data_IF_968242411458
#
_entry.id   IF_968242411458
#
_cell.length_a   1.000
_cell.length_b   1.000
_cell.length_c   1.000
_cell.angle_alpha   90.00
_cell.angle_beta   90.00
_cell.angle_gamma   90.00
#
_symmetry.space_group_name_H-M   'P 1'
#
loop_
_entity.id
_entity.type
_entity.pdbx_description
1 polymer ?
#
# COMPACT_ATOMS: atom_id res chain seq x y z
N UNK A 1 8.03 -5.68 9.25
CA UNK A 1 8.02 -5.71 10.30
C UNK A 1 6.95 -5.64 11.12
N UNK A 2 7.02 -5.62 12.39
CA UNK A 2 5.56 -5.47 13.09
C UNK A 2 4.46 -4.38 12.99
N UNK A 3 5.17 -3.07 12.86
CA UNK A 3 4.26 -1.53 12.14
C UNK A 3 3.88 -2.20 11.04
N UNK A 4 4.14 -2.20 9.76
CA UNK A 4 3.78 -2.59 8.52
C UNK A 4 2.55 -3.46 8.55
N UNK A 5 2.50 -4.48 9.60
CA UNK A 5 1.37 -5.92 9.54
C UNK A 5 0.52 -4.92 9.96
N UNK A 6 0.47 -4.68 11.46
CA UNK A 6 -0.42 -3.95 12.18
C UNK A 6 -1.33 -2.65 11.61
N UNK A 7 -0.30 -2.18 10.59
CA UNK A 7 -1.06 -0.71 10.15
C UNK A 7 -1.80 -1.54 8.81
N UNK A 8 -1.38 -2.33 8.41
CA UNK A 8 -2.23 -2.43 7.13
C UNK A 8 -3.68 -3.52 7.32
N UNK A 9 -3.67 -3.70 8.73
CA UNK A 9 -5.28 -4.31 9.46
C UNK A 9 -6.03 -2.87 9.51
N UNK A 10 -5.67 -2.43 10.02
CA UNK A 10 -6.71 -1.23 10.78
C UNK A 10 -6.75 -0.05 9.41
N UNK A 11 -5.67 0.00 8.59
CA UNK A 11 -6.00 0.63 7.12
C UNK A 11 -6.95 -0.11 6.36
N UNK A 12 -7.26 -1.12 6.22
CA UNK A 12 -7.93 -2.11 5.38
C UNK A 12 -9.59 -2.22 6.42
N UNK A 13 -9.28 -2.28 7.06
CA UNK A 13 -10.80 -1.94 8.23
C UNK A 13 -11.18 -0.56 8.41
N UNK A 14 -10.19 0.32 8.34
CA UNK A 14 -11.01 2.01 7.80
C UNK A 14 -11.35 2.16 6.69
N UNK A 15 -10.97 1.47 5.38
CA UNK A 15 -11.40 1.66 4.20
C UNK A 15 -12.43 1.02 4.06
N UNK A 16 -12.84 -0.21 4.34
CA UNK A 16 -14.26 -0.94 4.45
C UNK A 16 -14.97 -0.40 4.80
N UNK A 17 -14.82 0.46 5.79
CA UNK A 17 -15.97 1.03 6.58
C UNK A 17 -16.42 2.62 5.73
N UNK A 18 -15.61 2.98 5.08
CA UNK A 18 -15.68 4.43 4.16
C UNK A 18 -15.27 4.90 4.76
N UNK A 19 -14.06 4.73 5.51
CA UNK A 19 -13.29 6.04 6.68
C UNK A 19 -12.01 6.02 5.30
N UNK A 20 -11.67 5.87 4.49
CA UNK A 20 -10.52 6.04 3.81
C UNK A 20 -9.74 7.28 4.12
N UNK A 21 -10.10 8.40 4.24
CA UNK A 21 -9.76 9.48 4.65
C UNK A 21 -8.59 9.26 5.46
N UNK A 22 -9.49 8.92 6.85
CA UNK A 22 -8.48 8.80 8.02
C UNK A 22 -7.24 7.79 7.72
N UNK A 23 -7.61 6.47 6.90
CA UNK A 23 -6.05 5.58 6.54
C UNK A 23 -4.87 6.59 5.91
N UNK A 24 -5.59 7.70 5.12
CA UNK A 24 -4.64 8.44 4.44
C UNK A 24 -3.72 9.39 5.47
N UNK A 25 -5.13 9.40 6.48
CA UNK A 25 -3.93 10.76 7.31
C UNK A 25 -2.82 9.88 8.13
N UNK A 26 -3.46 8.76 8.29
CA UNK A 26 -2.36 7.59 9.63
C UNK A 26 -0.90 7.07 8.08
N UNK A 27 -1.38 7.15 7.12
CA UNK A 27 -0.19 6.64 6.00
C UNK A 27 0.77 7.85 5.79
N UNK A 28 -0.09 9.26 5.68
CA UNK A 28 0.84 10.50 5.81
C UNK A 28 1.43 10.79 6.84
N UNK A 29 1.15 10.65 7.85
CA UNK A 29 1.69 10.51 9.44
C UNK A 29 2.74 10.45 9.43
N UNK A 30 3.24 8.97 9.18
CA UNK A 30 4.34 7.88 9.33
C UNK A 30 5.03 8.84 7.94
N UNK A 31 4.55 8.34 7.18
CA UNK A 31 5.62 8.84 5.92
C UNK A 31 6.56 10.49 6.55
N UNK A 32 5.73 11.34 6.51
CA UNK A 32 6.46 12.53 7.04
C UNK A 32 7.02 12.49 8.17
N UNK A 33 6.82 11.35 9.09
CA UNK A 33 7.61 11.47 10.67
C UNK A 33 9.07 10.69 9.70
N UNK A 34 8.99 10.02 8.98
CA UNK A 34 10.02 9.06 8.26
C UNK A 34 10.40 9.55 7.73
N UNK A 35 10.47 10.80 6.52
CA UNK A 35 11.33 11.63 5.88
C UNK A 35 12.38 12.94 6.74
N UNK A 36 11.70 12.94 7.88
CA UNK A 36 12.04 13.94 8.60
C UNK A 36 13.42 13.34 9.80
N UNK A 37 12.83 11.97 10.14
CA UNK A 37 13.74 10.91 10.74
C UNK A 37 15.31 10.28 10.23
N UNK A 38 14.66 10.35 8.74
CA UNK A 38 16.25 10.02 7.99
C UNK A 38 17.30 10.64 7.81
N UNK A 39 17.12 11.97 7.40
CA UNK A 39 18.38 12.81 7.96
C UNK A 39 19.10 12.85 8.88
N UNK A 40 17.92 12.95 10.11
CA UNK A 40 18.65 13.10 11.39
C UNK A 40 19.87 11.95 11.85
N UNK A 41 19.09 10.86 11.72
CA UNK A 41 19.59 9.31 12.14
C UNK A 41 20.51 8.53 10.82
N UNK A 42 20.45 8.95 9.70
CA UNK A 42 21.53 8.73 8.74
C UNK A 42 22.48 9.37 9.27
N UNK A 43 22.51 10.64 9.09
CA UNK A 43 23.57 11.57 9.12
C UNK A 43 24.17 12.54 10.25
N UNK A 44 23.36 11.91 11.41
CA UNK A 44 23.80 12.29 12.83
C UNK A 44 23.54 13.80 13.27
N UNK A 45 22.36 14.33 12.41
CA UNK A 45 22.01 15.68 12.75
C UNK A 45 21.29 15.99 14.31
N UNK A 46 21.42 17.17 14.65
CA UNK A 46 20.73 17.56 15.89
C UNK A 46 21.75 16.86 17.09
N UNK A 47 22.97 15.75 16.93
CA UNK A 47 23.57 15.63 18.06
C UNK A 47 23.50 14.18 18.16
N UNK A 48 22.84 13.54 17.65
CA UNK A 48 22.73 12.04 17.52
C UNK A 48 23.68 11.36 16.57
N UNK A 49 23.95 10.10 17.12
CA UNK A 49 25.54 9.57 16.54
C UNK A 49 24.86 8.86 15.43
N UNK A 50 25.86 9.56 14.32
CA UNK A 50 25.56 8.59 12.70
C UNK A 50 25.53 7.34 12.23
N UNK A 51 24.27 6.63 12.05
CA UNK A 51 24.04 5.26 11.99
C UNK A 51 23.71 4.82 10.65
N UNK A 52 24.23 6.13 10.10
CA UNK A 52 24.29 5.63 8.32
C UNK A 52 22.81 4.50 7.95
N UNK A 53 22.97 3.28 7.30
CA UNK A 53 22.19 2.55 6.98
C UNK A 53 20.97 1.84 8.37
N UNK A 54 21.63 1.85 9.48
CA UNK A 54 20.87 0.99 10.90
C UNK A 54 20.00 2.40 10.94
N UNK A 55 20.27 3.71 10.74
CA UNK A 55 19.60 4.97 11.04
C UNK A 55 18.41 5.29 9.76
N UNK A 56 18.72 4.92 8.75
CA UNK A 56 17.24 4.66 7.46
C UNK A 56 16.48 3.54 8.18
N UNK A 57 16.72 2.41 8.56
CA UNK A 57 16.28 1.13 8.73
C UNK A 57 15.17 1.41 10.34
N UNK A 58 15.63 2.36 11.29
CA UNK A 58 15.10 1.95 12.40
C UNK A 58 13.98 3.63 11.85
N UNK A 59 14.59 5.00 10.91
CA UNK A 59 13.40 5.72 10.80
C UNK A 59 12.36 5.30 10.26
N UNK A 60 12.55 4.15 9.28
CA UNK A 60 11.38 3.47 8.62
C UNK A 60 10.49 2.67 9.64
N UNK A 61 11.04 2.09 10.64
CA UNK A 61 10.11 1.32 11.45
C UNK A 61 9.36 2.35 12.30
N UNK A 62 10.03 3.25 12.96
CA UNK A 62 9.22 4.41 13.49
C UNK A 62 8.28 5.27 12.65
N UNK A 63 7.88 5.22 11.67
CA UNK A 63 7.42 6.13 10.94
C UNK A 63 6.29 5.03 10.84
N UNK A 64 6.54 3.86 10.60
CA UNK A 64 5.58 2.38 10.50
C UNK A 64 4.50 2.44 11.71
N UNK A 65 5.17 3.03 12.94
CA UNK A 65 4.71 2.36 14.18
C UNK A 65 3.60 3.85 14.13
N UNK A 66 4.38 4.87 14.01
CA UNK A 66 3.76 6.41 14.02
C UNK A 66 2.29 6.28 12.96
N UNK A 67 2.31 5.42 11.99
CA UNK A 67 1.26 5.40 11.05
C UNK A 67 0.22 4.17 11.49
N UNK A 68 0.75 3.07 12.46
CA UNK A 68 0.08 2.23 13.14
C UNK A 68 -0.76 3.03 13.77
N UNK A 69 0.12 3.81 15.60
CA UNK A 69 -0.75 4.17 15.99
C UNK A 69 -1.81 5.09 15.79
N UNK A 70 -1.63 5.90 14.71
CA UNK A 70 -2.42 6.72 14.03
C UNK A 70 -3.65 6.11 13.30
N UNK A 71 -3.66 5.14 12.92
CA UNK A 71 -4.79 4.43 12.49
C UNK A 71 -5.21 3.79 13.55
N UNK A 72 -4.76 3.00 14.38
CA UNK A 72 -5.09 2.52 15.47
C UNK A 72 -6.01 3.84 16.78
N UNK A 73 -5.78 5.03 16.65
CA UNK A 73 -6.76 6.30 17.52
C UNK A 73 -7.85 6.01 16.33
N UNK A 74 -7.97 5.96 14.95
CA UNK A 74 -8.81 6.50 14.43
C UNK A 74 -9.76 5.28 14.34
N UNK A 75 -9.46 4.25 14.02
CA UNK A 75 -10.24 3.04 14.45
C UNK A 75 -10.77 2.85 15.73
N UNK A 76 -9.95 2.93 16.73
CA UNK A 76 -11.28 3.34 18.20
C UNK A 76 -11.90 4.55 18.58
N UNK A 77 -11.85 5.64 17.74
CA UNK A 77 -12.39 6.86 17.84
C UNK A 77 -13.93 6.39 16.98
N UNK A 78 -13.39 6.74 15.61
CA UNK A 78 -14.32 6.78 14.30
C UNK A 78 -15.45 5.34 14.20
N UNK A 79 -14.18 3.96 13.98
CA UNK A 79 -15.12 3.15 14.03
C UNK A 79 -15.83 2.40 14.72
N UNK A 80 -16.64 2.98 15.09
CA UNK A 80 -17.57 2.34 16.95
C UNK A 80 -18.39 1.38 16.28
N UNK A 81 -19.18 0.81 14.74
CA UNK A 81 -19.54 -0.19 14.50
C UNK A 81 -18.55 -1.19 14.49
N UNK A 82 -17.64 -1.20 14.34
CA UNK A 82 -16.79 -2.65 14.31
C UNK A 82 -16.09 -2.94 16.26
N UNK A 83 -15.81 -1.93 16.59
CA UNK A 83 -15.47 -1.99 17.82
C UNK A 83 -15.95 -2.07 18.94
N UNK A 84 -17.00 -2.10 18.71
CA UNK A 84 -18.23 -2.74 19.78
C UNK A 84 -18.66 -4.22 19.58
N UNK A 85 -18.81 -4.93 18.64
CA UNK A 85 -18.81 -6.02 17.93
C UNK A 85 -17.72 -7.00 18.19
N UNK A 86 -16.45 -6.98 18.42
CA UNK A 86 -15.14 -7.86 18.87
C UNK A 86 -15.48 -8.46 19.77
N UNK A 87 -16.09 -9.61 19.50
CA UNK A 87 -16.46 -10.95 20.76
C UNK A 87 -14.98 -12.05 20.19
N UNK A 88 -14.40 -11.54 21.09
CA UNK A 88 -12.78 -12.30 20.91
C UNK A 88 -13.10 -13.58 21.36
N UNK A 89 -14.05 -14.45 21.26
CA UNK A 89 -14.14 -15.63 21.23
C UNK A 89 -14.43 -16.34 20.10
N UNK A 90 -14.47 -15.86 18.93
CA UNK A 90 -15.18 -15.93 17.78
C UNK A 90 -13.52 -16.76 17.11
N UNK A 91 -13.70 -17.94 17.15
CA UNK A 91 -12.84 -19.02 16.40
C UNK A 91 -12.63 -18.58 15.08
N UNK A 92 -11.62 -18.94 14.05
CA UNK A 92 -10.81 -18.75 13.09
C UNK A 92 -12.24 -19.07 11.82
N UNK A 93 -12.67 -18.91 10.95
CA UNK A 93 -13.62 -19.78 10.23
C UNK A 93 -12.69 -20.14 8.58
N UNK A 94 -12.33 -21.38 8.74
CA UNK A 94 -11.64 -21.85 7.40
C UNK A 94 -12.32 -21.97 6.19
N UNK A 95 -13.78 -21.45 6.13
CA UNK A 95 -14.48 -21.00 5.00
C UNK A 95 -13.76 -19.53 4.39
N UNK A 96 -13.69 -18.73 5.73
CA UNK A 96 -13.37 -17.47 5.04
C UNK A 96 -11.49 -17.32 4.66
N UNK A 97 -10.64 -17.87 5.36
CA UNK A 97 -9.51 -18.15 5.53
C UNK A 97 -9.25 -18.52 3.97
N UNK A 98 -9.59 -19.77 3.88
CA UNK A 98 -9.98 -20.18 2.21
C UNK A 98 -10.62 -19.47 1.04
N UNK A 99 -11.21 -18.64 0.92
CA UNK A 99 -11.90 -17.35 0.14
C UNK A 99 -10.68 -16.17 0.32
N UNK A 100 -10.14 -16.33 1.13
CA UNK A 100 -8.93 -14.81 1.25
C UNK A 100 -8.23 -15.17 0.42
N UNK A 101 -7.44 -16.76 0.44
CA UNK A 101 -6.40 -17.48 0.15
C UNK A 101 -6.97 -17.79 -1.75
N UNK A 102 -8.06 -18.23 -1.80
CA UNK A 102 -8.89 -18.36 -3.06
C UNK A 102 -7.94 -16.84 -3.98
N UNK A 103 -8.33 -15.59 -3.74
CA UNK A 103 -7.95 -14.51 -4.33
C UNK A 103 -6.86 -13.93 -3.90
N UNK A 104 -5.88 -13.85 -3.19
CA UNK A 104 -4.79 -13.58 -2.54
C UNK A 104 -3.98 -14.54 -3.12
N UNK A 105 -4.14 -15.68 -3.56
CA UNK A 105 -2.68 -16.82 -4.15
C UNK A 105 -2.10 -16.01 -5.63
N UNK A 106 -3.26 -15.72 -6.12
CA UNK A 106 -3.42 -15.41 -8.15
C UNK A 106 -2.40 -14.07 -7.72
N UNK A 107 -3.01 -13.36 -6.88
CA UNK A 107 -2.62 -11.74 -6.66
C UNK A 107 -0.88 -12.13 -6.18
N UNK A 108 -0.14 -12.68 -5.32
CA UNK A 108 1.20 -13.13 -5.39
C UNK A 108 2.05 -13.71 -6.05
N UNK A 109 1.26 -14.31 -6.97
CA UNK A 109 2.07 -15.02 -7.73
C UNK A 109 2.12 -14.03 -8.90
N UNK A 110 0.97 -13.15 -9.38
CA UNK A 110 1.34 -11.88 -10.87
C UNK A 110 2.16 -11.23 -10.24
N UNK A 111 1.82 -10.40 -8.70
CA UNK A 111 3.05 -9.79 -8.65
C UNK A 111 4.99 -10.58 -8.28
N UNK A 112 4.85 -11.75 -8.07
CA UNK A 112 6.20 -12.18 -8.04
C UNK A 112 6.67 -12.54 -9.58
N UNK A 113 5.70 -12.88 -10.53
CA UNK A 113 5.88 -12.53 -11.87
C UNK A 113 6.56 -11.78 -12.42
N UNK A 114 6.25 -9.95 -11.58
CA UNK A 114 6.70 -8.92 -12.11
C UNK A 114 8.45 -8.62 -11.73
N UNK A 115 8.52 -9.58 -11.04
CA UNK A 115 9.94 -9.32 -9.94
C UNK A 115 10.91 -10.30 -11.29
N UNK A 116 10.01 -11.64 -11.69
CA UNK A 116 10.73 -12.65 -12.61
C UNK A 116 10.75 -11.69 -13.96
N UNK A 117 10.04 -11.20 -14.59
CA UNK A 117 10.21 -10.51 -15.84
C UNK A 117 10.73 -9.36 -15.72
N UNK A 118 11.28 -8.87 -14.98
CA UNK A 118 12.03 -7.57 -14.56
C UNK A 118 13.66 -7.97 -14.08
N UNK A 119 13.82 -9.13 -13.81
CA UNK A 119 15.15 -9.88 -13.97
C UNK A 119 15.76 -10.33 -14.57
N UNK A 120 14.34 -11.66 -15.92
CA UNK A 120 14.59 -11.83 -17.04
C UNK A 120 15.14 -11.30 -18.42
N UNK A 121 14.50 -9.49 -18.44
CA UNK A 121 14.61 -8.69 -18.80
C UNK A 121 16.09 -7.74 -18.65
N UNK A 122 16.84 -8.44 -17.35
CA UNK A 122 18.20 -7.46 -17.19
C UNK A 122 18.54 -8.79 -17.92
N UNK A 123 19.05 -9.77 -17.14
CA UNK A 123 19.74 -10.79 -17.69
C UNK A 123 19.63 -10.71 -19.43
N UNK A 124 18.77 -10.45 -20.40
CA UNK A 124 18.75 -10.60 -21.61
C UNK A 124 18.87 -9.63 -22.37
N UNK A 125 18.91 -8.34 -21.83
CA UNK A 125 19.89 -6.92 -22.14
C UNK A 125 21.56 -7.02 -21.43
N UNK A 126 21.61 -7.57 -20.53
CA UNK A 126 22.95 -7.63 -20.01
C UNK A 126 23.62 -8.34 -20.86
N UNK A 127 23.13 -9.17 -21.60
CA UNK A 127 23.96 -9.94 -22.56
C UNK A 127 23.91 -9.27 -24.03
N UNK A 128 23.53 -8.26 -23.65
CA UNK A 128 23.50 -7.62 -25.37
C UNK A 128 24.87 -6.32 -24.77
N UNK A 129 24.33 -5.57 -23.72
CA UNK A 129 25.27 -4.16 -23.72
C UNK A 129 24.73 -4.10 -22.30
N UNK A 130 25.88 -3.09 -21.53
CA UNK A 130 25.63 -2.72 -20.31
C UNK A 130 24.89 -0.73 -20.66
N UNK A 131 25.25 -0.63 -21.78
CA UNK A 131 24.24 0.45 -21.68
C UNK A 131 22.98 0.35 -22.23
N UNK A 132 22.28 -1.15 -22.88
CA UNK A 132 20.90 -1.66 -22.57
C UNK A 132 20.10 -1.53 -21.25
N UNK A 133 20.90 -2.75 -20.22
CA UNK A 133 20.74 -2.12 -19.06
C UNK A 133 20.16 -0.98 -18.66
N UNK A 134 21.12 -0.11 -18.37
CA UNK A 134 21.03 0.83 -17.73
C UNK A 134 19.93 2.00 -18.49
N UNK A 135 19.03 1.93 -20.01
CA UNK A 135 18.55 2.86 -20.73
C UNK A 135 17.35 2.06 -20.21
N UNK A 136 17.38 0.52 -19.64
CA UNK A 136 16.14 0.35 -19.53
C UNK A 136 15.53 0.10 -17.75
N UNK A 137 16.66 0.49 -16.98
CA UNK A 137 16.63 1.03 -15.62
C UNK A 137 16.47 2.41 -15.79
N UNK A 138 16.68 3.38 -16.41
CA UNK A 138 16.26 4.60 -16.74
C UNK A 138 14.06 4.34 -17.18
N UNK A 139 14.28 3.78 -17.92
CA UNK A 139 12.65 4.09 -18.39
C UNK A 139 12.11 3.14 -17.53
N UNK A 140 12.31 1.92 -16.79
CA UNK A 140 11.63 1.33 -15.73
C UNK A 140 11.16 2.53 -14.72
N UNK A 141 12.38 2.82 -14.12
CA UNK A 141 11.92 4.14 -12.77
C UNK A 141 10.90 5.14 -13.27
N UNK A 142 11.46 6.19 -14.64
CA UNK A 142 10.30 6.74 -15.19
C UNK A 142 8.61 6.10 -15.27
N UNK A 143 8.65 4.61 -15.77
CA UNK A 143 6.96 4.07 -15.66
C UNK A 143 6.39 3.65 -14.76
N UNK A 144 7.28 3.35 -13.84
CA UNK A 144 7.13 2.96 -12.03
C UNK A 144 6.34 4.34 -11.56
N UNK A 145 6.27 5.73 -11.94
CA UNK A 145 5.81 6.94 -11.62
C UNK A 145 4.32 6.67 -12.00
N UNK A 146 4.39 6.69 -13.14
CA UNK A 146 2.59 6.37 -14.02
C UNK A 146 2.05 5.61 -13.35
N UNK A 147 2.89 4.49 -13.27
CA UNK A 147 2.23 2.85 -12.51
C UNK A 147 2.10 3.60 -11.07
N UNK A 148 2.31 4.18 -10.33
CA UNK A 148 1.78 4.14 -8.91
C UNK A 148 1.01 5.11 -8.95
N UNK A 149 0.57 6.38 -10.26
CA UNK A 149 -0.99 6.63 -9.99
C UNK A 149 -1.66 5.96 -10.20
N UNK A 150 -1.67 5.08 -11.29
CA UNK A 150 -2.69 4.13 -11.74
C UNK A 150 -2.89 3.20 -10.40
N UNK A 151 -2.01 2.62 -9.70
CA UNK A 151 -1.98 1.87 -8.34
C UNK A 151 -2.90 2.95 -7.29
N UNK A 152 -2.52 4.05 -7.13
CA UNK A 152 -3.40 4.68 -6.47
C UNK A 152 -5.00 4.68 -6.59
N UNK A 153 -5.11 4.99 -7.87
CA UNK A 153 -6.43 5.05 -8.54
C UNK A 153 -7.31 3.58 -8.13
N UNK A 154 -6.43 2.36 -8.20
CA UNK A 154 -6.96 1.15 -7.85
C UNK A 154 -7.07 0.82 -6.41
N UNK A 155 -6.23 1.76 -5.77
CA UNK A 155 -6.46 1.52 -4.64
C UNK A 155 -7.54 2.35 -3.68
N UNK A 156 -7.49 3.56 -4.33
CA UNK A 156 -8.22 4.22 -3.54
C UNK A 156 -10.42 3.91 -4.52
N UNK A 157 -9.99 3.32 -5.70
CA UNK A 157 -11.91 2.62 -6.25
C UNK A 157 -11.55 1.70 -4.85
N UNK A 158 -11.21 0.47 -4.97
CA UNK A 158 -11.61 -0.77 -4.16
C UNK A 158 -12.09 -0.66 -3.47
N UNK A 159 -11.85 0.20 -2.03
CA UNK A 159 -12.64 -0.11 -0.81
C UNK A 159 -14.08 0.58 -1.31
N UNK A 160 -14.31 1.97 -2.54
CA UNK A 160 -15.44 2.25 -2.79
C UNK A 160 -16.61 1.00 -3.48
N UNK A 161 -16.20 0.68 -4.40
CA UNK A 161 -16.76 -0.79 -4.64
C UNK A 161 -17.15 -1.45 -3.89
N UNK A 162 -16.26 -2.12 -3.19
CA UNK A 162 -16.43 -3.41 -1.72
C UNK A 162 -16.99 -2.93 -0.86
N UNK A 163 -17.43 -1.58 -0.36
CA UNK A 163 -18.15 -1.15 0.16
C UNK A 163 -19.70 -0.75 -0.52
N UNK A 164 -19.68 -0.35 -1.66
CA UNK A 164 -21.11 -0.47 -2.56
C UNK A 164 -21.70 -1.91 -3.03
N UNK A 165 -20.93 -2.72 -3.01
CA UNK A 165 -20.67 -4.25 -2.96
C UNK A 165 -21.42 -4.51 -1.62
N UNK A 166 -20.93 -4.60 -0.32
CA UNK A 166 -21.38 -4.75 1.11
C UNK A 166 -23.37 -4.05 1.20
N UNK A 167 -23.42 -2.71 0.28
CA UNK A 167 -24.67 -2.25 0.46
C UNK A 167 -26.22 -2.32 -0.69
N UNK A 168 -25.43 -3.81 -1.74
CA UNK A 168 -25.90 -4.04 -2.65
C UNK A 168 -26.71 -3.08 -3.93
N UNK A 169 -25.70 -1.67 -2.97
CA UNK A 169 -25.55 -0.89 -4.88
C UNK A 169 -25.06 -1.03 -6.32
N UNK A 170 -25.78 -1.42 -6.74
CA UNK A 170 -25.63 -2.42 -8.07
C UNK A 170 -24.96 -0.73 -8.98
N UNK A 171 -25.67 0.47 -9.01
CA UNK A 171 -25.75 1.69 -9.42
C UNK A 171 -24.22 2.14 -8.67
N UNK A 172 -24.04 1.96 -8.02
CA UNK A 172 -22.62 2.68 -7.09
C UNK A 172 -21.44 1.54 -7.99
N UNK A 173 -21.21 0.70 -7.35
CA UNK A 173 -20.23 -0.73 -8.32
C UNK A 173 -20.19 0.18 -9.99
N UNK A 174 -21.11 0.23 -10.64
CA UNK A 174 -21.34 0.30 -12.03
C UNK A 174 -20.22 1.74 -12.43
N UNK A 175 -20.85 2.79 -11.68
CA UNK A 175 -19.93 4.43 -11.66
C UNK A 175 -18.58 3.85 -11.08
N UNK A 176 -18.29 3.24 -9.86
CA UNK A 176 -17.28 3.16 -9.75
C UNK A 176 -15.85 2.44 -10.42
N UNK A 177 -16.34 1.33 -11.14
CA UNK A 177 -15.61 0.77 -12.33
C UNK A 177 -15.78 1.88 -13.50
N UNK A 178 -16.78 2.51 -13.72
CA UNK A 178 -16.61 3.57 -15.14
C UNK A 178 -15.56 4.97 -15.30
N UNK A 179 -16.10 5.12 -13.88
CA UNK A 179 -15.14 6.24 -13.36
C UNK A 179 -13.76 5.96 -13.23
N UNK A 180 -13.36 4.58 -12.55
CA UNK A 180 -12.47 4.04 -12.22
C UNK A 180 -11.40 3.84 -13.52
N UNK A 181 -11.86 3.50 -14.56
CA UNK A 181 -11.35 2.69 -15.47
C UNK A 181 -11.18 3.95 -16.57
N UNK A 182 -11.60 5.15 -16.43
CA UNK A 182 -11.85 6.66 -17.32
C UNK A 182 -10.69 7.08 -16.45
N UNK A 183 -10.39 7.13 -15.60
CA UNK A 183 -9.09 7.90 -14.68
C UNK A 183 -8.09 7.11 -15.09
N UNK A 184 -8.14 6.11 -15.11
CA UNK A 184 -6.31 4.88 -14.73
C UNK A 184 -6.15 5.36 -16.82
N UNK A 185 -7.41 4.95 -17.37
CA UNK A 185 -6.51 5.09 -18.87
C UNK A 185 -6.13 6.49 -19.05
N UNK A 186 -6.45 7.95 -18.34
CA UNK A 186 -6.08 8.94 -18.42
C UNK A 186 -4.89 9.25 -18.07
N UNK A 187 -4.44 8.77 -16.90
CA UNK A 187 -3.09 8.47 -16.26
C UNK A 187 -2.20 8.16 -17.10
N UNK A 188 -2.51 7.16 -17.69
CA UNK A 188 -1.59 5.64 -18.42
C UNK A 188 -1.49 6.63 -20.01
N UNK A 189 -2.42 7.41 -20.63
CA UNK A 189 -2.24 7.71 -21.74
C UNK A 189 -2.06 9.17 -21.64
N UNK A 190 -1.27 9.78 -20.14
CA UNK A 190 -0.77 11.21 -20.06
C UNK A 190 1.13 10.54 -19.98
N UNK A 191 1.41 9.52 -19.40
CA UNK A 191 2.52 9.04 -18.53
C UNK A 191 3.18 7.94 -20.08
#
# INVERSE_FOLDING_TARGET
SFGITFFSIYEKLLQATGRSLFSTIAQIAGAVTNIILDPIMIYGLLGFPEMKVKGAALATVIGQIVSLVTALIFHIKFNTEISKKTDVNKKPDMKIIKGIYSIGLPAIIAQALMSIMTYGMNVILGSVSVDAVTAYGLYYKVQQFFLFAAFGMRDAITPVISYAHGMADKARIKNGIKYGMLYTLIIMALG
#
